data_IF_818860318718
#
_entry.id   IF_818860318718
#
_cell.length_a   1.000
_cell.length_b   1.000
_cell.length_c   1.000
_cell.angle_alpha   90.00
_cell.angle_beta   90.00
_cell.angle_gamma   90.00
#
_symmetry.space_group_name_H-M   'P 1'
#
loop_
_entity.id
_entity.type
_entity.pdbx_description
1 polymer ?
#
# COMPACT_ATOMS: atom_id res chain seq x y z
N UNK A 1 5.08 16.84 -0.05
CA UNK A 1 4.45 16.41 1.29
C UNK A 1 4.49 15.13 1.28
N UNK A 2 5.24 14.57 2.09
CA UNK A 2 5.14 13.11 2.38
C UNK A 2 4.92 12.36 3.71
N UNK A 3 3.91 11.31 3.09
CA UNK A 3 3.64 10.72 4.02
C UNK A 3 3.39 9.15 4.16
N UNK A 4 2.79 8.27 4.83
CA UNK A 4 3.00 6.89 5.27
C UNK A 4 1.21 6.36 5.81
N UNK A 5 0.96 6.19 4.87
CA UNK A 5 -0.06 5.46 5.73
C UNK A 5 -0.22 4.41 6.09
N UNK A 6 -0.35 3.75 7.03
CA UNK A 6 -0.42 2.34 8.10
C UNK A 6 -1.77 1.24 8.30
N UNK A 7 -1.40 0.17 8.33
CA UNK A 7 -2.40 -0.18 8.55
C UNK A 7 -4.15 -0.34 8.24
N UNK A 8 -3.59 -0.25 6.89
CA UNK A 8 -5.33 -0.28 5.95
C UNK A 8 -5.59 -1.61 5.98
N UNK A 9 -6.27 -1.75 5.82
CA UNK A 9 -7.11 -2.99 6.50
C UNK A 9 -7.40 -4.18 4.91
N UNK A 10 -7.00 -3.47 4.10
CA UNK A 10 -6.88 -3.81 2.53
C UNK A 10 -6.78 -2.90 1.53
N UNK A 11 -6.05 -2.87 0.72
CA UNK A 11 -5.66 -1.86 -0.43
C UNK A 11 -5.97 -2.81 -2.03
N UNK A 12 -6.97 -2.43 -2.70
CA UNK A 12 -7.33 -3.26 -3.84
C UNK A 12 -7.24 -2.15 -5.04
N UNK A 13 -7.05 -2.87 -6.21
CA UNK A 13 -7.01 -2.96 -7.19
C UNK A 13 -5.82 -2.61 -8.28
N UNK A 14 -4.44 -3.45 -7.69
CA UNK A 14 -3.20 -3.23 -8.33
C UNK A 14 -3.10 -3.94 -9.33
N UNK A 15 -2.84 -3.39 -10.19
CA UNK A 15 -2.50 -3.61 -11.97
C UNK A 15 -0.87 -3.77 -11.65
N UNK A 16 0.15 -4.51 -10.98
CA UNK A 16 0.90 -4.67 -11.32
C UNK A 16 1.26 -5.81 -12.65
N UNK A 17 2.15 -4.73 -13.56
CA UNK A 17 2.88 -5.49 -14.66
C UNK A 17 1.25 -6.07 -16.18
N UNK A 18 0.23 -5.08 -15.36
CA UNK A 18 -0.98 -5.13 -16.62
C UNK A 18 -0.90 -4.04 -17.46
N UNK A 19 -0.70 -4.58 -18.78
CA UNK A 19 -0.77 -3.42 -20.10
C UNK A 19 -2.24 -2.52 -20.83
N UNK A 20 -3.06 -3.32 -20.38
CA UNK A 20 -4.51 -3.23 -20.72
C UNK A 20 -5.57 -3.73 -18.94
N UNK A 21 -6.59 -2.06 -19.06
CA UNK A 21 -7.75 -2.34 -18.42
C UNK A 21 -8.64 -3.73 -18.03
N UNK A 22 -8.79 -4.08 -17.27
CA UNK A 22 -9.55 -4.86 -16.79
C UNK A 22 -11.12 -5.16 -17.01
N UNK A 23 -12.08 -5.73 -17.63
CA UNK A 23 -12.98 -5.80 -17.94
C UNK A 23 -14.21 -7.08 -17.79
N UNK A 24 -14.44 -6.80 -17.58
CA UNK A 24 -16.29 -7.85 -17.41
C UNK A 24 -15.80 -9.08 -16.45
N UNK A 25 -15.19 -10.16 -16.84
CA UNK A 25 -15.41 -11.05 -16.14
C UNK A 25 -13.81 -10.89 -15.59
N UNK A 26 -13.18 -10.33 -15.93
CA UNK A 26 -11.51 -10.22 -15.55
C UNK A 26 -11.66 -8.90 -14.38
N UNK A 27 -12.46 -8.60 -14.27
CA UNK A 27 -12.15 -7.07 -13.37
C UNK A 27 -13.27 -8.10 -12.30
N UNK A 28 -13.80 -8.99 -12.49
CA UNK A 28 -13.86 -10.16 -10.93
C UNK A 28 -12.64 -10.53 -10.15
N UNK A 29 -11.31 -10.75 -10.76
CA UNK A 29 -10.54 -10.81 -10.31
C UNK A 29 -9.66 -10.08 -9.95
N UNK A 30 -9.93 -8.88 -9.36
CA UNK A 30 -9.45 -7.91 -8.10
C UNK A 30 -8.42 -8.20 -7.38
N UNK A 31 -6.97 -8.13 -8.03
CA UNK A 31 -5.85 -8.22 -6.49
C UNK A 31 -5.96 -7.39 -5.70
N UNK A 32 -5.57 -7.76 -4.34
CA UNK A 32 -5.63 -7.06 -2.85
C UNK A 32 -4.56 -6.97 -2.06
N UNK A 33 -3.93 -6.49 -1.57
CA UNK A 33 -3.18 -5.97 -0.47
C UNK A 33 -3.93 -6.36 0.91
N UNK A 34 -4.09 -7.16 1.95
CA UNK A 34 -4.15 -7.16 3.22
C UNK A 34 -3.61 -6.59 4.17
N UNK A 35 -3.63 -5.96 5.04
CA UNK A 35 -2.30 -5.32 6.23
C UNK A 35 -1.84 -4.29 5.57
N UNK A 36 -1.99 -4.00 5.15
CA UNK A 36 -1.04 -2.76 3.81
C UNK A 36 -0.60 -1.53 4.11
N UNK A 37 1.03 -1.12 3.52
CA UNK A 37 1.07 0.54 3.94
C UNK A 37 0.88 1.30 2.02
N UNK A 38 0.94 2.32 2.41
CA UNK A 38 1.18 3.29 1.02
C UNK A 38 1.79 4.70 1.06
N UNK A 39 3.03 4.93 0.76
CA UNK A 39 3.62 5.67 0.73
C UNK A 39 3.27 6.42 -0.02
N UNK A 40 3.71 8.09 -0.09
CA UNK A 40 2.79 9.20 -0.82
C UNK A 40 4.40 9.99 -0.68
N UNK A 41 4.80 10.47 -1.70
CA UNK A 41 6.03 11.40 -1.94
C UNK A 41 5.81 12.10 -3.21
N UNK A 42 5.64 13.83 -2.58
CA UNK A 42 5.31 14.93 -3.34
C UNK A 42 4.04 14.76 -4.20
N UNK A 43 3.42 13.84 -3.13
CA UNK A 43 1.84 14.17 -3.87
C UNK A 43 1.51 12.47 -4.98
N UNK A 44 2.94 11.62 -4.64
CA UNK A 44 3.06 11.08 -6.18
C UNK A 44 2.82 9.14 -5.52
N UNK A 45 2.49 8.31 -5.71
CA UNK A 45 2.82 6.91 -4.81
C UNK A 45 4.06 6.29 -4.92
N UNK A 46 4.90 6.21 -4.18
CA UNK A 46 6.55 6.11 -3.96
C UNK A 46 6.48 4.48 -3.92
N UNK A 47 5.74 4.04 -2.72
CA UNK A 47 6.03 2.87 -2.52
C UNK A 47 4.67 2.19 -1.96
N UNK A 48 3.56 0.77 -2.05
CA UNK A 48 2.95 0.48 -1.45
C UNK A 48 3.11 -1.57 -0.97
N UNK A 49 3.03 -1.62 -0.12
CA UNK A 49 2.69 -3.21 0.39
C UNK A 49 2.09 -3.78 0.89
N UNK A 50 2.80 -5.00 1.70
CA UNK A 50 2.06 -5.18 3.24
C UNK A 50 2.70 -4.57 4.26
N UNK A 51 2.20 -4.22 5.26
CA UNK A 51 3.22 -3.87 6.40
C UNK A 51 3.88 -5.01 7.37
N UNK A 52 4.35 -6.18 6.96
CA UNK A 52 5.38 -6.95 7.21
C UNK A 52 6.98 -6.24 6.15
N UNK A 53 6.49 -5.98 4.62
CA UNK A 53 7.60 -5.58 3.86
C UNK A 53 7.44 -3.99 4.14
N UNK A 54 7.87 -3.43 4.73
CA UNK A 54 7.67 -1.98 5.51
C UNK A 54 9.26 -1.84 5.78
N UNK A 55 9.81 -1.21 5.58
CA UNK A 55 11.25 -0.96 6.00
C UNK A 55 11.18 0.60 6.56
N UNK A 56 11.18 0.63 7.49
CA UNK A 56 11.52 1.79 8.47
C UNK A 56 12.69 1.75 9.31
N UNK A 57 12.83 3.48 9.26
CA UNK A 57 13.84 3.62 10.50
C UNK A 57 13.55 3.26 11.69
N UNK A 58 14.50 2.78 12.73
CA UNK A 58 13.89 2.74 14.41
C UNK A 58 13.68 3.79 14.44
N UNK A 59 13.58 5.17 14.86
CA UNK A 59 12.55 6.57 15.45
C UNK A 59 11.10 6.08 14.80
N UNK A 60 11.03 5.80 13.44
CA UNK A 60 9.65 5.57 12.75
C UNK A 60 8.51 4.63 13.54
N UNK A 61 9.64 3.39 13.04
CA UNK A 61 9.07 2.00 14.11
C UNK A 61 8.28 2.45 15.36
N UNK A 62 9.26 3.58 16.26
CA UNK A 62 8.93 3.82 17.67
C UNK A 62 7.68 4.63 17.74
N UNK A 63 7.28 5.43 17.04
CA UNK A 63 6.25 6.40 16.51
C UNK A 63 5.23 5.20 16.30
N UNK A 64 5.02 4.42 15.33
CA UNK A 64 4.05 3.84 14.55
C UNK A 64 3.75 2.81 16.04
N UNK A 65 4.22 2.35 17.09
CA UNK A 65 4.02 1.26 18.83
C UNK A 65 3.10 2.49 19.20
N UNK A 66 2.98 3.79 19.22
CA UNK A 66 2.27 4.52 19.74
C UNK A 66 1.09 5.04 19.22
N UNK A 67 0.70 4.20 17.97
CA UNK A 67 -0.41 4.54 17.70
C UNK A 67 -1.91 3.68 17.66
N UNK A 68 -1.38 2.55 18.13
CA UNK A 68 -1.96 1.44 18.81
C UNK A 68 -2.74 1.42 20.00
#
# INVERSE_FOLDING_TARGET
MNKIFINIKELCGILENQEKPLGGDEANSLKTIKNAYLEIVDGKIASYGKMDDLEVSATQKLLMLKIN
#
